data_IF_446807856644
#
_entry.id   IF_446807856644
#
_cell.length_a   1.000
_cell.length_b   1.000
_cell.length_c   1.000
_cell.angle_alpha   90.00
_cell.angle_beta   90.00
_cell.angle_gamma   90.00
#
_symmetry.space_group_name_H-M   'P 1'
#
loop_
_entity.id
_entity.type
_entity.pdbx_description
1 polymer ?
#
# COMPACT_ATOMS: atom_id res chain seq x y z
N UNK A 1 2.70 20.57 -5.16
CA UNK A 1 3.69 21.09 -4.74
C UNK A 1 3.33 20.89 -3.49
N UNK A 2 4.51 20.34 -2.62
CA UNK A 2 5.08 20.61 -1.29
C UNK A 2 6.01 21.47 -0.72
N UNK A 3 5.42 22.00 0.27
CA UNK A 3 5.69 23.12 0.73
C UNK A 3 7.09 22.93 1.86
N UNK A 4 7.64 21.83 2.24
CA UNK A 4 8.82 21.62 2.66
C UNK A 4 10.39 21.86 1.35
N UNK A 5 9.46 21.26 0.28
CA UNK A 5 10.71 20.67 -1.05
C UNK A 5 10.72 22.18 -2.13
N UNK A 6 9.88 23.08 -1.96
CA UNK A 6 9.84 24.63 -2.48
C UNK A 6 10.97 25.46 -1.09
N UNK A 7 10.79 25.24 -0.16
CA UNK A 7 11.84 25.72 1.22
C UNK A 7 12.68 25.51 1.08
N UNK A 8 13.17 24.16 0.17
CA UNK A 8 14.60 23.76 0.23
C UNK A 8 15.15 24.09 -0.63
N UNK A 9 14.28 24.20 -1.86
CA UNK A 9 15.02 24.84 -2.91
C UNK A 9 15.64 26.43 -2.68
N UNK A 10 14.60 27.18 -2.06
CA UNK A 10 14.36 28.63 -1.98
C UNK A 10 15.70 28.84 -0.82
N UNK A 11 15.65 27.69 0.55
CA UNK A 11 16.83 28.18 0.90
C UNK A 11 18.29 27.52 0.44
N UNK A 12 18.29 26.61 -0.44
CA UNK A 12 19.41 26.19 -1.39
C UNK A 12 19.82 27.61 -2.24
N UNK A 13 19.37 28.13 -2.80
CA UNK A 13 19.16 29.00 -3.80
C UNK A 13 19.69 30.81 -3.08
N UNK A 14 19.22 30.72 -1.49
CA UNK A 14 19.76 31.86 -0.89
C UNK A 14 20.94 32.02 -0.16
N UNK A 15 21.41 30.51 0.32
CA UNK A 15 22.89 29.67 0.46
C UNK A 15 23.83 30.10 -0.76
N UNK A 16 23.27 29.78 -1.85
CA UNK A 16 24.03 29.88 -3.13
C UNK A 16 24.63 31.95 -3.52
N UNK A 17 23.37 32.44 -2.95
CA UNK A 17 24.27 33.84 -2.92
C UNK A 17 25.12 34.54 -1.93
N UNK A 18 25.14 33.33 -0.77
CA UNK A 18 26.21 33.58 0.02
C UNK A 18 28.02 33.65 -0.26
N UNK A 19 28.61 34.74 -0.03
CA UNK A 19 30.06 34.58 -0.53
C UNK A 19 30.56 33.39 -0.30
N UNK A 20 31.00 33.00 1.14
CA UNK A 20 31.41 32.25 1.62
C UNK A 20 31.05 30.97 1.08
N UNK A 21 29.58 30.81 1.24
CA UNK A 21 29.06 29.38 0.93
C UNK A 21 29.15 28.76 -0.59
N UNK A 22 29.54 29.94 -1.12
CA UNK A 22 30.03 30.28 -2.72
C UNK A 22 31.34 29.46 -2.84
N UNK A 23 32.37 30.03 -2.34
CA UNK A 23 33.35 29.96 -2.41
C UNK A 23 34.08 28.75 -2.52
N UNK A 24 33.12 27.98 -0.98
CA UNK A 24 33.52 26.67 -0.90
C UNK A 24 32.60 25.25 -1.20
N UNK A 25 31.57 25.82 -1.65
CA UNK A 25 30.27 25.23 -2.73
C UNK A 25 30.96 23.37 -2.94
N UNK A 26 31.96 23.23 -3.43
CA UNK A 26 32.22 22.33 -3.85
C UNK A 26 32.88 21.02 -2.61
N UNK A 27 33.17 21.64 -1.40
CA UNK A 27 33.05 21.00 0.14
C UNK A 27 32.13 21.05 0.74
N UNK A 28 31.08 21.07 0.27
CA UNK A 28 29.58 21.64 1.09
C UNK A 28 28.61 20.18 0.83
N UNK A 29 28.49 19.81 1.59
CA UNK A 29 26.97 18.96 1.35
C UNK A 29 25.52 19.18 1.75
N UNK A 30 25.23 19.50 0.23
CA UNK A 30 23.62 19.95 0.95
C UNK A 30 22.80 19.22 1.18
N UNK A 31 23.13 18.10 1.01
CA UNK A 31 21.91 16.89 0.86
C UNK A 31 21.76 16.36 2.56
N UNK A 32 22.12 17.02 3.70
CA UNK A 32 21.92 16.72 5.07
C UNK A 32 21.45 18.12 5.51
N UNK A 33 20.93 19.22 4.40
CA UNK A 33 19.91 20.38 4.70
C UNK A 33 18.90 19.73 4.65
N UNK A 34 18.34 19.60 6.26
CA UNK A 34 16.82 19.18 6.72
C UNK A 34 15.81 20.80 6.41
N UNK A 35 14.51 20.59 5.57
CA UNK A 35 13.78 21.61 6.08
C UNK A 35 12.59 20.51 6.36
N UNK A 36 11.85 21.33 7.05
CA UNK A 36 11.25 20.19 8.37
C UNK A 36 9.77 21.35 8.90
N UNK A 37 8.87 20.23 9.60
CA UNK A 37 8.07 21.67 10.69
C UNK A 37 8.74 22.05 11.58
N UNK A 38 8.35 23.12 12.05
CA UNK A 38 9.22 22.97 13.44
C UNK A 38 8.46 22.38 14.64
N UNK A 39 9.04 21.73 15.42
CA UNK A 39 8.71 20.80 16.53
C UNK A 39 7.52 21.24 17.53
N UNK A 40 7.52 23.02 17.48
CA UNK A 40 6.08 23.84 17.96
C UNK A 40 5.65 24.43 16.89
N UNK A 41 4.89 24.80 17.01
CA UNK A 41 4.09 25.67 15.82
C UNK A 41 3.86 27.17 16.33
N UNK A 42 4.15 27.71 17.26
CA UNK A 42 4.76 28.92 17.86
C UNK A 42 6.02 29.64 17.28
N UNK A 43 6.11 28.46 16.98
CA UNK A 43 7.98 28.93 16.17
C UNK A 43 7.77 29.55 14.86
N UNK A 44 7.08 29.11 13.63
CA UNK A 44 6.37 29.52 12.41
C UNK A 44 6.04 28.06 11.73
N UNK A 45 6.10 27.92 10.94
CA UNK A 45 5.47 27.20 9.45
C UNK A 45 6.93 26.12 8.85
N UNK A 46 8.41 26.31 8.80
CA UNK A 46 9.25 25.73 7.98
C UNK A 46 10.60 25.95 9.37
N UNK A 47 11.10 25.08 9.43
CA UNK A 47 12.47 25.26 10.42
C UNK A 47 13.44 24.70 9.35
N UNK A 48 14.76 24.91 9.37
CA UNK A 48 16.11 24.19 8.69
C UNK A 48 17.43 24.34 9.70
N UNK A 49 17.87 22.79 9.55
CA UNK A 49 19.23 23.50 10.19
C UNK A 49 20.32 23.55 9.38
N UNK A 50 19.96 24.25 8.16
CA UNK A 50 21.36 24.32 7.08
C UNK A 50 22.30 25.50 7.81
N UNK A 51 22.60 26.31 8.60
CA UNK A 51 23.26 26.72 9.29
C UNK A 51 24.28 25.77 10.44
N UNK A 52 23.59 24.83 10.99
CA UNK A 52 24.16 24.14 11.75
C UNK A 52 25.28 23.07 10.84
N UNK A 53 24.74 22.64 9.67
CA UNK A 53 25.46 21.36 8.93
C UNK A 53 26.38 22.35 8.47
N UNK A 54 26.35 23.48 7.54
CA UNK A 54 27.49 24.01 6.78
C UNK A 54 28.12 24.40 7.25
N UNK A 55 28.11 25.12 8.88
CA UNK A 55 28.99 25.81 9.83
C UNK A 55 30.45 25.53 10.05
N UNK A 56 30.74 23.90 9.90
CA UNK A 56 31.93 23.54 10.48
C UNK A 56 32.79 22.95 9.23
N UNK A 57 31.82 22.69 7.87
CA UNK A 57 33.73 22.91 6.71
C UNK A 57 33.52 24.38 6.26
N UNK A 58 32.55 25.40 6.87
CA UNK A 58 32.92 26.74 6.53
C UNK A 58 33.43 27.66 7.93
N UNK A 59 33.76 26.87 8.86
CA UNK A 59 34.67 27.22 9.50
C UNK A 59 34.20 28.22 10.39
N UNK A 60 33.01 28.13 10.82
CA UNK A 60 31.89 29.37 11.33
C UNK A 60 31.63 28.80 12.20
N UNK A 61 30.83 30.09 12.91
CA UNK A 61 29.63 29.61 14.50
C UNK A 61 28.37 29.51 13.53
N UNK A 62 27.92 28.59 13.78
CA UNK A 62 26.75 28.05 13.17
C UNK A 62 25.50 29.42 13.54
N UNK A 63 25.40 29.90 14.77
CA UNK A 63 24.40 31.16 15.32
C UNK A 63 24.43 32.21 13.98
N UNK A 64 26.67 33.00 13.63
CA UNK A 64 26.63 33.72 13.08
C UNK A 64 26.63 33.41 11.43
N UNK A 65 26.57 32.26 11.23
CA UNK A 65 26.32 31.72 9.94
C UNK A 65 24.40 31.84 9.58
N UNK A 66 23.85 31.57 10.71
CA UNK A 66 22.37 31.48 10.56
C UNK A 66 22.01 33.09 10.53
N UNK A 67 22.87 33.94 11.25
CA UNK A 67 22.04 35.40 11.18
C UNK A 67 22.41 35.66 9.47
N UNK A 68 23.74 35.46 8.52
CA UNK A 68 23.82 35.90 7.60
C UNK A 68 22.58 34.77 6.65
N UNK A 69 22.23 33.83 6.71
CA UNK A 69 20.98 32.88 5.87
C UNK A 69 20.43 33.67 6.69
N UNK A 70 19.34 34.10 7.96
CA UNK A 70 18.29 34.66 7.98
C UNK A 70 18.29 36.29 7.17
N UNK A 71 19.16 37.02 6.64
CA UNK A 71 20.00 38.15 6.52
C UNK A 71 18.88 38.08 4.84
N UNK A 72 19.55 36.78 4.13
CA UNK A 72 18.71 36.41 3.13
C UNK A 72 17.58 36.23 2.52
N UNK A 73 17.24 35.20 3.39
CA UNK A 73 16.01 35.22 3.47
C UNK A 73 14.64 35.83 3.86
N UNK A 74 14.83 36.97 4.37
CA UNK A 74 14.36 38.50 4.39
C UNK A 74 14.03 38.81 3.01
N UNK A 75 14.44 38.71 2.49
CA UNK A 75 14.82 39.28 0.76
C UNK A 75 12.75 38.62 0.34
N UNK A 76 13.07 37.15 0.29
CA UNK A 76 11.43 36.81 -0.28
C UNK A 76 10.59 36.83 0.19
N UNK A 77 9.17 37.35 -0.32
CA UNK A 77 8.26 38.11 -0.52
C UNK A 77 7.42 37.16 0.62
N UNK A 78 7.47 35.71 0.50
CA UNK A 78 6.65 34.59 0.95
C UNK A 78 7.38 34.59 2.37
N UNK A 79 8.07 35.49 2.99
CA UNK A 79 8.45 35.18 4.40
C UNK A 79 8.12 36.47 5.16
N UNK A 80 7.37 36.47 5.88
CA UNK A 80 6.98 37.03 6.91
C UNK A 80 7.52 37.69 8.00
N UNK A 81 8.22 36.15 8.63
CA UNK A 81 9.23 36.54 9.74
C UNK A 81 10.36 35.38 9.35
N UNK A 82 11.39 35.42 9.91
CA UNK A 82 12.58 34.47 10.27
C UNK A 82 13.02 34.88 11.48
N UNK A 83 13.52 34.10 12.09
CA UNK A 83 14.46 34.06 13.18
C UNK A 83 15.37 32.96 13.46
N UNK A 84 16.27 33.18 14.43
CA UNK A 84 17.70 32.01 14.78
C UNK A 84 16.96 31.54 16.16
N UNK A 85 16.48 30.38 16.14
CA UNK A 85 16.51 29.50 17.39
C UNK A 85 17.73 28.46 17.97
N UNK A 86 18.12 28.47 19.69
CA UNK A 86 19.12 27.54 19.76
C UNK A 86 20.75 27.61 19.08
N UNK A 87 21.05 27.04 18.59
CA UNK A 87 22.28 26.58 18.56
C UNK A 87 22.60 27.51 16.70
N UNK A 88 21.90 27.67 16.28
CA UNK A 88 21.47 28.02 14.75
C UNK A 88 20.04 27.77 14.07
N UNK A 89 19.40 26.99 14.62
CA UNK A 89 18.44 26.74 13.86
C UNK A 89 17.69 27.61 13.63
N UNK A 90 17.03 27.75 11.99
CA UNK A 90 16.32 28.78 11.54
C UNK A 90 14.44 28.45 11.81
N UNK A 91 13.99 29.34 11.71
CA UNK A 91 12.53 29.04 12.36
C UNK A 91 11.72 30.45 10.78
N UNK A 92 11.02 30.11 9.98
CA UNK A 92 10.54 30.70 8.99
C UNK A 92 8.92 30.94 9.25
N UNK A 93 8.40 32.17 9.52
CA UNK A 93 6.88 32.24 9.35
C UNK A 93 6.48 33.05 8.04
N UNK A 94 5.53 31.89 7.44
CA UNK A 94 5.22 32.06 6.01
C UNK A 94 4.14 33.56 5.94
N UNK A 95 4.43 34.50 4.88
CA UNK A 95 3.45 35.20 4.60
C UNK A 95 1.73 34.77 4.37
N UNK A 96 0.85 35.93 4.66
CA UNK A 96 -0.41 35.33 4.14
C UNK A 96 -0.46 35.15 2.54
N UNK A 97 -0.18 35.99 1.82
CA UNK A 97 0.02 36.04 0.22
C UNK A 97 0.71 34.51 -0.25
N UNK A 98 1.29 34.00 0.61
CA UNK A 98 1.74 32.42 0.20
C UNK A 98 0.49 31.46 0.67
N UNK A 99 -0.15 31.54 1.98
CA UNK A 99 -1.07 30.61 1.77
C UNK A 99 -2.69 30.66 1.01
N UNK A 100 -2.39 32.27 0.76
CA UNK A 100 -3.33 32.36 -0.29
C UNK A 100 -3.55 31.68 -1.78
N UNK A 101 -2.10 31.77 -2.33
CA UNK A 101 -1.88 31.36 -3.77
C UNK A 101 -1.46 29.65 -3.44
N UNK A 102 -1.19 28.98 -2.17
CA UNK A 102 -1.23 27.26 -2.10
C UNK A 102 -2.72 26.60 -1.69
N UNK A 103 -3.70 28.06 -1.25
CA UNK A 103 -4.47 27.54 -0.94
C UNK A 103 -5.51 27.27 -2.55
N UNK A 104 -5.34 28.49 -3.14
CA UNK A 104 -5.92 28.16 -5.02
C UNK A 104 -5.15 27.16 -5.82
N UNK A 105 -4.13 26.41 -5.27
CA UNK A 105 -3.30 25.76 -5.84
C UNK A 105 -4.34 24.18 -5.55
N UNK A 106 -4.34 24.00 -4.18
CA UNK A 106 -4.95 22.88 -3.49
C UNK A 106 -6.53 23.04 -3.89
N UNK A 107 -7.08 24.19 -4.51
CA UNK A 107 -8.56 24.36 -4.75
C UNK A 107 -8.47 23.34 -6.25
N UNK A 108 -7.47 24.08 -7.27
CA UNK A 108 -7.59 23.60 -8.48
C UNK A 108 -6.55 22.74 -9.05
N UNK A 109 -6.06 21.60 -7.72
CA UNK A 109 -5.45 20.51 -8.41
C UNK A 109 -6.59 19.52 -7.37
N UNK A 110 -7.19 19.82 -6.31
CA UNK A 110 -8.40 18.79 -5.74
C UNK A 110 -7.76 17.49 -5.41
N UNK A 111 -8.12 16.81 -5.56
CA UNK A 111 -7.71 14.73 -5.01
C UNK A 111 -6.13 14.75 -5.75
N UNK A 112 -5.72 15.50 -6.62
CA UNK A 112 -4.10 15.59 -7.19
C UNK A 112 -3.22 16.16 -6.20
N UNK A 113 -3.48 17.11 -5.39
CA UNK A 113 -2.63 17.91 -4.42
C UNK A 113 -1.87 17.49 -3.53
N UNK A 114 -0.53 17.23 -3.61
CA UNK A 114 0.55 16.74 -2.88
C UNK A 114 1.45 15.73 -3.41
N UNK A 115 0.42 14.60 -4.94
CA UNK A 115 1.08 14.30 -5.38
C UNK A 115 2.68 14.12 -5.54
N UNK A 116 3.73 13.42 -5.39
CA UNK A 116 4.71 13.37 -5.71
C UNK A 116 5.25 12.32 -6.72
N UNK A 117 6.37 12.60 -7.82
CA UNK A 117 7.01 11.79 -8.69
C UNK A 117 8.06 10.97 -8.14
N UNK A 118 8.30 10.55 -6.70
CA UNK A 118 9.09 10.00 -6.07
C UNK A 118 9.29 8.50 -7.03
N UNK A 119 8.28 7.93 -7.06
CA UNK A 119 8.36 6.40 -8.02
C UNK A 119 8.51 6.72 -9.54
N UNK A 120 8.68 8.07 -9.91
CA UNK A 120 9.30 7.67 -11.51
C UNK A 120 8.54 6.44 -12.65
N UNK A 121 7.12 6.37 -11.88
CA UNK A 121 6.20 5.24 -12.66
C UNK A 121 6.62 3.75 -12.41
N UNK A 122 7.95 3.44 -11.65
CA UNK A 122 8.36 2.32 -11.18
C UNK A 122 7.34 1.60 -11.01
N UNK A 123 7.32 -0.07 -11.66
CA UNK A 123 5.92 -0.56 -11.45
C UNK A 123 6.30 -1.40 -10.20
N UNK A 124 4.91 -1.51 -9.56
CA UNK A 124 5.13 -1.87 -8.07
C UNK A 124 4.08 -3.17 -7.57
N UNK A 125 3.86 -4.30 -7.40
CA UNK A 125 2.93 -4.87 -7.34
C UNK A 125 2.52 -5.34 -5.67
N UNK A 126 1.41 -4.74 -5.45
CA UNK A 126 1.16 -4.74 -3.81
C UNK A 126 0.32 -6.01 -3.82
N UNK A 127 0.37 -7.01 -3.18
CA UNK A 127 -0.21 -8.15 -2.86
C UNK A 127 -0.58 -7.69 -1.55
N UNK A 128 -2.08 -8.21 -1.20
CA UNK A 128 -2.77 -7.91 0.26
C UNK A 128 -4.25 -8.93 0.15
N UNK A 129 -4.92 -8.98 1.70
CA UNK A 129 -4.99 -9.67 2.07
C UNK A 129 -5.26 -11.06 1.60
N UNK A 130 -5.20 -11.70 0.70
CA UNK A 130 -4.70 -12.83 -0.18
C UNK A 130 -5.26 -14.34 1.06
N UNK A 131 -6.87 -13.87 2.00
CA UNK A 131 -7.50 -14.82 2.43
C UNK A 131 -8.26 -16.25 1.70
N UNK A 132 -7.47 -17.23 2.34
CA UNK A 132 -8.15 -18.65 1.98
C UNK A 132 -9.69 -18.37 1.04
N UNK A 133 -10.29 -19.11 -0.04
CA UNK A 133 -11.84 -18.95 -0.11
C UNK A 133 -12.70 -19.90 0.62
N UNK A 134 -12.41 -19.72 2.09
CA UNK A 134 -13.27 -20.97 2.97
C UNK A 134 -14.51 -20.55 3.96
N UNK A 135 -14.21 -19.27 3.58
CA UNK A 135 -15.79 -18.31 4.67
C UNK A 135 -15.69 -16.99 4.22
N UNK A 136 -16.39 -16.58 4.69
CA UNK A 136 -16.54 -14.95 5.66
C UNK A 136 -15.16 -14.31 5.72
N UNK A 137 -14.42 -13.22 5.70
CA UNK A 137 -13.68 -12.16 5.90
C UNK A 137 -14.18 -12.03 7.64
N UNK A 138 -12.53 -12.27 8.14
CA UNK A 138 -12.45 -11.75 9.62
C UNK A 138 -11.91 -10.54 10.13
N UNK A 139 -11.86 -9.99 11.07
CA UNK A 139 -10.86 -8.71 11.75
C UNK A 139 -9.90 -8.54 11.26
N UNK A 140 -8.89 -10.00 11.44
CA UNK A 140 -7.48 -9.95 10.99
C UNK A 140 -7.13 -9.83 9.50
N UNK A 141 -8.47 -10.21 8.20
CA UNK A 141 -8.36 -9.77 7.13
C UNK A 141 -8.53 -8.62 6.40
N UNK A 142 -9.16 -8.21 7.49
CA UNK A 142 -10.16 -6.41 7.23
C UNK A 142 -8.57 -5.65 7.88
N UNK A 143 -7.98 -6.08 8.47
CA UNK A 143 -6.58 -5.22 9.50
C UNK A 143 -5.77 -4.99 8.12
N UNK A 144 -5.80 -6.14 7.25
CA UNK A 144 -4.90 -6.80 6.37
C UNK A 144 -4.95 -5.88 4.99
N UNK A 145 -6.04 -5.96 4.75
CA UNK A 145 -7.34 -5.36 3.47
C UNK A 145 -7.15 -3.53 3.90
N UNK A 146 -7.07 -3.16 5.19
CA UNK A 146 -6.55 -1.44 5.57
C UNK A 146 -5.46 -1.21 5.18
N UNK A 147 -4.36 -2.14 5.62
CA UNK A 147 -2.94 -1.75 5.43
C UNK A 147 -2.35 -1.35 4.30
N UNK A 148 -2.86 -2.86 3.60
CA UNK A 148 -2.71 -3.03 2.26
C UNK A 148 -3.10 -2.31 1.02
N UNK A 149 -4.44 -1.56 1.19
CA UNK A 149 -4.76 -0.85 0.28
C UNK A 149 -4.27 0.65 0.86
N UNK A 150 -3.90 1.33 1.68
CA UNK A 150 -3.60 2.18 2.15
C UNK A 150 -2.01 2.82 1.83
N UNK A 151 -0.95 1.43 1.85
CA UNK A 151 0.25 1.29 1.35
C UNK A 151 0.48 1.25 -0.01
N UNK A 152 -0.92 0.78 -0.96
CA UNK A 152 -0.78 0.65 -2.53
C UNK A 152 -0.98 2.20 -3.04
N UNK A 153 -2.40 2.75 -1.96
CA UNK A 153 -2.71 4.06 -2.24
C UNK A 153 -1.64 5.00 -2.04
N UNK A 154 -0.40 5.09 -1.13
CA UNK A 154 0.44 6.20 -0.83
C UNK A 154 1.77 6.19 -2.09
N UNK A 155 1.98 4.23 -2.50
CA UNK A 155 2.55 4.42 -3.38
C UNK A 155 1.84 5.01 -4.55
N UNK A 156 1.10 4.78 -4.95
CA UNK A 156 0.22 5.39 -6.16
C UNK A 156 0.66 7.15 -6.28
N UNK A 157 0.64 7.59 -5.21
CA UNK A 157 0.47 8.62 -4.51
C UNK A 157 1.41 9.34 -4.69
N UNK A 158 2.69 8.62 -4.22
CA UNK A 158 4.32 8.83 -4.54
C UNK A 158 4.61 8.50 -6.34
N UNK A 159 3.87 8.48 -6.99
CA UNK A 159 4.18 8.21 -8.52
C UNK A 159 4.83 6.97 -8.95
N UNK A 160 4.36 5.92 -8.15
CA UNK A 160 4.80 4.36 -8.69
C UNK A 160 3.57 4.24 -9.42
N UNK A 161 3.60 3.22 -10.57
CA UNK A 161 2.83 2.24 -11.32
C UNK A 161 2.36 1.25 -10.24
N UNK A 162 1.07 1.09 -9.96
CA UNK A 162 0.94 0.23 -8.73
C UNK A 162 0.02 -0.63 -9.03
N UNK A 163 0.20 -1.99 -9.25
CA UNK A 163 -1.05 -3.08 -9.35
C UNK A 163 -1.27 -3.94 -7.78
N UNK A 164 -2.70 -3.66 -7.79
CA UNK A 164 -2.90 -4.42 -6.39
C UNK A 164 -3.38 -5.65 -6.74
N UNK A 165 -3.17 -6.81 -6.22
CA UNK A 165 -2.86 -8.39 -6.38
C UNK A 165 -4.10 -8.51 -5.15
N UNK A 166 -5.08 -9.80 -5.23
CA UNK A 166 -5.22 -10.71 -4.26
C UNK A 166 -4.69 -12.21 -4.82
N UNK A 167 -4.13 -12.93 -4.36
CA UNK A 167 -3.85 -14.30 -4.59
C UNK A 167 -5.00 -15.20 -3.83
N UNK A 168 -5.53 -15.92 -4.64
CA UNK A 168 -7.00 -17.16 -4.62
C UNK A 168 -6.25 -18.20 -4.23
N UNK A 169 -5.64 -18.88 -2.85
CA UNK A 169 -5.56 -20.08 -2.80
C UNK A 169 -6.63 -21.85 -2.59
N UNK A 170 -6.74 -21.57 -4.07
CA UNK A 170 -7.72 -22.35 -4.53
C UNK A 170 -7.29 -23.57 -5.15
N UNK A 171 -6.62 -24.20 -5.35
CA UNK A 171 -5.77 -25.21 -5.49
C UNK A 171 -5.40 -26.57 -4.25
N UNK A 172 -5.81 -25.90 -3.13
CA UNK A 172 -4.79 -26.28 -1.45
C UNK A 172 -6.40 -27.44 -1.22
N UNK A 173 -5.73 -28.74 -0.02
CA UNK A 173 -6.29 -29.54 0.02
C UNK A 173 -7.92 -29.06 1.33
N UNK A 174 -7.45 -27.50 1.82
CA UNK A 174 -9.06 -27.02 2.16
C UNK A 174 -10.05 -27.06 1.47
N UNK A 175 -9.66 -26.82 0.02
CA UNK A 175 -10.65 -26.31 -0.73
C UNK A 175 -11.51 -27.88 -0.78
N UNK A 176 -11.25 -28.63 -0.80
CA UNK A 176 -11.66 -30.16 -0.60
C UNK A 176 -12.41 -30.52 0.87
N UNK A 177 -12.26 -29.90 1.48
CA UNK A 177 -12.87 -30.05 2.79
C UNK A 177 -14.10 -29.18 2.72
N UNK A 178 -13.68 -27.95 2.40
CA UNK A 178 -14.97 -26.95 2.11
C UNK A 178 -15.92 -27.73 0.97
N UNK A 179 -15.68 -28.04 -0.13
CA UNK A 179 -16.57 -28.57 -1.00
C UNK A 179 -17.31 -29.74 -0.49
N UNK A 180 -16.53 -30.20 0.19
CA UNK A 180 -17.65 -31.50 1.36
C UNK A 180 -18.49 -31.34 2.45
N UNK A 181 -18.00 -29.89 2.96
CA UNK A 181 -19.16 -28.97 3.80
C UNK A 181 -20.32 -28.94 3.12
N UNK A 182 -19.76 -28.09 1.86
CA UNK A 182 -21.15 -27.19 0.69
C UNK A 182 -21.95 -28.56 0.33
N UNK A 183 -21.39 -30.28 0.05
CA UNK A 183 -22.22 -30.92 -0.44
C UNK A 183 -23.21 -31.55 0.74
N UNK A 184 -22.99 -31.48 2.07
CA UNK A 184 -23.97 -31.55 3.08
C UNK A 184 -24.45 -30.50 3.29
N UNK A 185 -24.08 -29.38 2.81
CA UNK A 185 -26.10 -28.28 2.56
C UNK A 185 -26.20 -28.71 1.80
N UNK A 186 -26.04 -29.38 0.60
CA UNK A 186 -26.90 -29.71 -0.55
C UNK A 186 -27.74 -30.64 -0.09
N UNK A 187 -27.31 -32.39 0.43
CA UNK A 187 -27.72 -32.67 1.20
C UNK A 187 -28.99 -32.32 1.53
N UNK A 188 -28.82 -31.23 2.64
CA UNK A 188 -29.95 -30.93 3.78
C UNK A 188 -30.86 -30.19 2.87
N UNK A 189 -30.38 -29.42 1.97
CA UNK A 189 -31.88 -28.49 0.72
C UNK A 189 -32.12 -29.64 0.44
N UNK A 190 -31.81 -30.92 -0.10
CA UNK A 190 -32.70 -31.66 -0.94
C UNK A 190 -33.56 -32.55 0.44
N UNK A 191 -33.57 -32.04 1.38
CA UNK A 191 -34.69 -32.33 2.43
C UNK A 191 -34.05 -33.72 3.26
N UNK A 192 -32.64 -33.87 3.37
CA UNK A 192 -32.11 -35.07 3.88
C UNK A 192 -31.47 -34.20 5.14
N UNK A 193 -31.89 -35.53 6.83
CA UNK A 193 -31.18 -35.57 7.88
C UNK A 193 -29.60 -35.31 7.90
N UNK A 194 -28.85 -34.23 7.95
CA UNK A 194 -27.96 -34.43 7.89
C UNK A 194 -27.35 -34.86 9.38
N UNK A 195 -27.93 -34.18 10.21
CA UNK A 195 -27.37 -34.06 11.81
C UNK A 195 -26.07 -33.25 12.07
N UNK A 196 -25.11 -33.17 13.11
CA UNK A 196 -24.14 -32.58 13.29
C UNK A 196 -23.02 -32.17 12.02
N UNK A 197 -22.62 -31.09 11.79
CA UNK A 197 -21.67 -31.69 10.65
C UNK A 197 -20.19 -31.76 11.23
N UNK A 198 -19.58 -32.68 10.74
CA UNK A 198 -18.55 -33.63 10.95
C UNK A 198 -17.23 -32.78 11.50
N UNK A 199 -16.66 -33.39 12.17
CA UNK A 199 -15.57 -32.74 12.80
C UNK A 199 -14.50 -32.66 11.49
N UNK A 200 -13.58 -31.09 11.64
CA UNK A 200 -12.42 -31.51 10.69
C UNK A 200 -13.51 -30.70 9.10
N UNK A 201 -14.38 -30.65 8.98
CA UNK A 201 -15.36 -29.70 7.97
C UNK A 201 -15.83 -28.78 8.30
N UNK A 202 -16.09 -27.74 7.29
CA UNK A 202 -16.46 -26.00 8.13
C UNK A 202 -18.40 -26.15 8.27
N UNK A 203 -18.24 -25.67 9.41
CA UNK A 203 -19.67 -25.98 9.83
C UNK A 203 -20.48 -24.72 9.61
N UNK A 204 -20.11 -23.89 9.00
CA UNK A 204 -20.75 -22.15 8.89
C UNK A 204 -21.91 -21.77 8.25
N UNK A 205 -22.62 -21.35 8.51
CA UNK A 205 -24.18 -21.25 8.26
C UNK A 205 -23.82 -20.70 6.57
N UNK A 206 -22.68 -20.48 6.24
CA UNK A 206 -22.67 -19.40 5.28
C UNK A 206 -22.56 -19.94 4.01
N UNK A 207 -22.09 -21.59 4.30
CA UNK A 207 -22.29 -22.14 3.40
C UNK A 207 -23.55 -23.01 3.05
N UNK A 208 -25.04 -22.80 3.57
CA UNK A 208 -26.38 -22.89 3.15
C UNK A 208 -27.03 -22.43 1.95
N UNK A 209 -26.62 -21.16 2.11
CA UNK A 209 -26.99 -20.84 0.10
C UNK A 209 -26.54 -21.25 -0.74
N UNK A 210 -25.33 -21.75 0.04
CA UNK A 210 -24.09 -22.40 -1.59
C UNK A 210 -25.09 -24.01 -1.78
N UNK A 211 -25.61 -24.57 -0.45
CA UNK A 211 -26.11 -26.11 -0.89
C UNK A 211 -27.28 -25.59 -1.20
N UNK A 212 -28.57 -24.96 -1.27
CA UNK A 212 -29.58 -24.19 -1.78
C UNK A 212 -29.17 -24.35 -3.01
N UNK A 213 -28.58 -23.29 -3.71
CA UNK A 213 -28.32 -22.91 -5.13
C UNK A 213 -27.69 -24.31 -5.69
N UNK A 214 -26.40 -24.98 -5.17
CA UNK A 214 -26.49 -27.11 -6.05
C UNK A 214 -27.85 -27.44 -5.97
N UNK A 215 -28.70 -27.64 -5.24
CA UNK A 215 -29.38 -28.15 -5.10
C UNK A 215 -30.75 -27.60 -6.39
N UNK A 216 -30.94 -26.05 -6.06
CA UNK A 216 -31.59 -25.54 -7.16
C UNK A 216 -31.06 -26.07 -8.69
N UNK A 217 -29.62 -25.95 -8.71
CA UNK A 217 -29.21 -26.07 -10.20
C UNK A 217 -29.51 -27.78 -10.76
N UNK A 218 -29.09 -28.47 -9.85
CA UNK A 218 -28.20 -29.86 -10.06
C UNK A 218 -29.53 -30.91 -9.52
N UNK A 219 -30.71 -30.46 -8.83
CA UNK A 219 -31.66 -31.06 -8.28
C UNK A 219 -30.86 -32.34 -7.40
N UNK A 220 -31.27 -33.27 -7.54
CA UNK A 220 -30.96 -34.82 -6.94
C UNK A 220 -29.58 -35.08 -7.81
N UNK A 221 -29.37 -34.84 -9.08
CA UNK A 221 -27.91 -35.12 -9.75
C UNK A 221 -26.71 -35.96 -9.48
N UNK A 222 -26.03 -34.72 -8.29
CA UNK A 222 -24.97 -34.85 -7.73
C UNK A 222 -24.91 -36.06 -6.39
N UNK A 223 -26.28 -35.92 -5.97
CA UNK A 223 -26.45 -37.03 -4.83
C UNK A 223 -26.10 -38.39 -5.15
N UNK A 224 -26.41 -38.70 -6.23
CA UNK A 224 -26.31 -39.98 -7.04
C UNK A 224 -24.76 -40.28 -7.67
N UNK A 225 -23.77 -39.26 -7.74
CA UNK A 225 -22.59 -39.40 -8.53
C UNK A 225 -22.05 -39.73 -7.48
N UNK A 226 -20.77 -40.60 -7.87
CA UNK A 226 -19.46 -40.89 -6.83
C UNK A 226 -19.02 -39.22 -6.69
N UNK A 227 -18.23 -39.58 -5.26
CA UNK A 227 -17.11 -38.30 -5.01
C UNK A 227 -16.20 -37.58 -5.95
N UNK A 228 -15.41 -38.16 -7.05
CA UNK A 228 -14.70 -38.02 -7.52
C UNK A 228 -15.39 -37.08 -8.71
N UNK A 229 -16.67 -37.40 -9.19
CA UNK A 229 -17.33 -36.80 -10.49
C UNK A 229 -18.27 -35.57 -9.58
N UNK A 230 -18.50 -35.23 -8.42
CA UNK A 230 -19.26 -34.16 -8.00
C UNK A 230 -18.19 -32.83 -7.57
N UNK A 231 -17.44 -33.80 -6.76
CA UNK A 231 -16.28 -32.89 -6.65
C UNK A 231 -15.67 -31.54 -7.29
N UNK A 232 -15.28 -31.75 -8.36
CA UNK A 232 -14.95 -30.60 -9.13
C UNK A 232 -16.25 -29.71 -9.31
N UNK A 233 -17.07 -30.15 -9.43
CA UNK A 233 -18.36 -29.51 -9.47
C UNK A 233 -18.76 -28.64 -8.42
N UNK A 234 -18.76 -29.21 -7.11
CA UNK A 234 -19.21 -28.28 -5.91
C UNK A 234 -17.81 -27.61 -5.55
N UNK A 235 -16.59 -27.96 -5.77
CA UNK A 235 -15.69 -27.10 -5.41
C UNK A 235 -15.74 -26.00 -6.19
N UNK A 236 -15.80 -25.79 -7.85
CA UNK A 236 -16.38 -24.42 -8.59
C UNK A 236 -16.91 -23.66 -7.88
N UNK A 237 -17.98 -23.89 -7.73
CA UNK A 237 -19.51 -23.78 -7.38
C UNK A 237 -19.12 -22.80 -5.91
N UNK A 238 -18.90 -23.91 -4.30
CA UNK A 238 -18.23 -23.34 -3.99
C UNK A 238 -17.26 -22.38 -3.79
N UNK A 239 -16.14 -22.11 -4.08
CA UNK A 239 -15.27 -21.28 -4.59
C UNK A 239 -15.71 -19.98 -5.35
N UNK A 240 -16.59 -19.77 -5.95
CA UNK A 240 -16.85 -18.99 -6.85
C UNK A 240 -17.72 -18.19 -5.64
N UNK A 241 -18.73 -18.47 -4.77
CA UNK A 241 -19.80 -18.17 -4.09
C UNK A 241 -18.84 -17.31 -2.82
N UNK A 242 -17.86 -18.41 -2.33
CA UNK A 242 -17.02 -17.46 -1.56
C UNK A 242 -16.16 -16.47 -1.80
N UNK A 243 -15.49 -16.23 -3.20
CA UNK A 243 -14.68 -15.24 -3.90
C UNK A 243 -15.91 -13.91 -4.08
N UNK A 244 -17.30 -14.27 -4.33
CA UNK A 244 -18.18 -13.29 -4.49
C UNK A 244 -18.41 -12.95 -2.82
N UNK A 245 -18.35 -13.11 -1.98
CA UNK A 245 -18.87 -12.85 -0.46
C UNK A 245 -17.44 -12.34 0.05
N UNK A 246 -16.09 -12.41 -0.36
CA UNK A 246 -15.29 -11.74 0.09
C UNK A 246 -15.07 -10.38 -0.80
N UNK A 247 -15.42 -10.13 -2.55
CA UNK A 247 -15.10 -9.11 -2.75
C UNK A 247 -16.55 -8.26 -2.64
N UNK A 248 -17.38 -8.43 -1.47
CA UNK A 248 -18.73 -7.67 -1.08
C UNK A 248 -18.13 -6.86 -0.08
N UNK A 249 -17.45 -7.91 0.62
CA UNK A 249 -16.72 -7.57 1.97
C UNK A 249 -15.40 -6.53 1.94
N UNK A 250 -14.84 -6.62 0.99
CA UNK A 250 -14.00 -5.62 0.35
C UNK A 250 -14.69 -4.71 -0.29
N UNK A 251 -15.48 -4.62 -0.78
CA UNK A 251 -16.11 -3.12 -1.86
C UNK A 251 -16.77 -2.43 -0.58
N UNK A 252 -17.69 -3.03 0.71
CA UNK A 252 -17.89 -2.66 1.54
C UNK A 252 -17.09 -1.60 2.43
N UNK A 253 -15.51 -2.25 2.53
CA UNK A 253 -14.55 -1.92 3.15
C UNK A 253 -13.73 -0.48 1.88
N UNK A 254 -14.37 -0.18 0.67
CA UNK A 254 -13.99 0.19 -0.22
C UNK A 254 -12.56 -0.13 -0.66
N UNK A 255 -12.46 -1.46 -0.22
CA UNK A 255 -11.50 -1.69 -0.92
C UNK A 255 -11.41 -2.49 -2.68
N UNK A 256 -10.58 -2.48 -2.92
CA UNK A 256 -10.43 -2.89 -4.90
C UNK A 256 -9.13 -3.60 -5.09
N UNK A 257 -9.09 -4.70 -5.68
CA UNK A 257 -8.42 -5.22 -6.34
C UNK A 257 -8.08 -5.01 -8.01
N UNK A 258 -7.04 -4.87 -8.60
CA UNK A 258 -6.77 -4.74 -9.94
C UNK A 258 -6.62 -6.59 -10.48
N UNK A 259 -6.02 -7.36 -9.86
CA UNK A 259 -5.93 -9.07 -10.04
C UNK A 259 -6.56 -9.52 -9.34
N UNK A 260 -7.14 -10.48 -9.64
CA UNK A 260 -7.25 -11.73 -9.17
C UNK A 260 -6.79 -12.75 -9.46
N UNK A 261 -5.64 -13.53 -8.52
CA UNK A 261 -4.34 -14.15 -9.24
C UNK A 261 -5.15 -15.69 -8.70
N UNK A 262 -5.87 -16.59 -9.26
CA UNK A 262 -5.98 -18.18 -8.96
C UNK A 262 -4.61 -19.15 -9.08
N UNK A 263 -4.00 -19.56 -7.94
CA UNK A 263 -3.48 -20.65 -7.67
C UNK A 263 -3.18 -21.65 -8.51
N UNK A 264 -4.66 -22.04 -8.90
CA UNK A 264 -4.99 -23.51 -10.15
C UNK A 264 -4.62 -23.32 -11.18
N UNK A 265 -4.01 -21.86 -11.59
CA UNK A 265 -3.49 -21.67 -12.73
C UNK A 265 -2.10 -21.93 -13.03
N UNK A 266 -1.69 -22.11 -11.66
CA UNK A 266 -0.05 -22.67 -11.77
C UNK A 266 0.04 -24.20 -12.08
N UNK A 267 -1.18 -24.63 -11.61
CA UNK A 267 -0.99 -25.94 -11.71
C UNK A 267 -1.86 -26.87 -13.27
N UNK A 268 -2.02 -25.78 -14.29
CA UNK A 268 -2.42 -25.78 -15.59
C UNK A 268 -1.19 -26.60 -16.69
N UNK A 269 -1.14 -26.97 -17.47
CA UNK A 269 -1.09 -27.89 -18.33
C UNK A 269 0.67 -29.09 -17.54
N UNK A 270 -0.20 -29.81 -16.59
CA UNK A 270 0.16 -30.66 -15.63
C UNK A 270 1.35 -29.87 -14.86
N UNK A 271 1.46 -28.90 -14.36
CA UNK A 271 2.19 -27.91 -13.16
C UNK A 271 3.17 -27.18 -14.25
N UNK A 272 3.46 -26.69 -15.28
CA UNK A 272 4.19 -26.06 -16.41
C UNK A 272 4.65 -24.63 -15.71
N UNK A 273 4.15 -23.96 -15.71
CA UNK A 273 4.53 -22.55 -14.81
C UNK A 273 5.30 -23.02 -13.63
N UNK A 274 5.11 -24.22 -12.88
CA UNK A 274 5.48 -24.29 -11.41
C UNK A 274 6.96 -24.83 -12.19
N UNK A 275 7.13 -25.97 -12.90
CA UNK A 275 8.53 -26.29 -13.35
C UNK A 275 9.50 -25.68 -14.19
N UNK A 276 8.97 -24.58 -14.91
CA UNK A 276 9.86 -23.33 -15.67
C UNK A 276 10.26 -22.77 -14.38
N UNK A 277 9.35 -22.08 -13.08
CA UNK A 277 10.35 -21.65 -12.52
C UNK A 277 11.03 -22.70 -12.08
N UNK A 278 10.77 -23.97 -11.28
CA UNK A 278 12.41 -24.59 -10.57
C UNK A 278 12.95 -24.61 -11.60
N UNK A 279 13.08 -24.69 -12.98
CA UNK A 279 14.20 -24.84 -13.64
C UNK A 279 14.90 -23.63 -13.91
N UNK A 280 14.54 -22.62 -14.30
CA UNK A 280 15.12 -21.46 -14.03
C UNK A 280 15.66 -20.85 -13.00
N UNK A 281 15.08 -21.31 -11.67
CA UNK A 281 16.29 -21.02 -10.75
C UNK A 281 17.33 -21.75 -10.12
N UNK A 282 16.89 -23.01 -10.49
CA UNK A 282 18.03 -24.98 -10.63
C UNK A 282 19.35 -24.14 -11.58
N UNK A 283 19.03 -23.45 -12.94
CA UNK A 283 19.77 -22.53 -13.48
C UNK A 283 20.95 -21.55 -13.55
N UNK A 284 20.09 -20.99 -12.60
CA UNK A 284 21.21 -19.77 -11.94
C UNK A 284 21.20 -19.87 -10.56
N UNK A 285 21.28 -21.44 -10.31
CA UNK A 285 21.75 -21.88 -9.35
C UNK A 285 21.30 -21.71 -8.05
N UNK A 286 20.27 -21.35 -7.82
CA UNK A 286 19.51 -20.44 -6.27
C UNK A 286 18.85 -21.95 -6.25
N UNK A 287 18.56 -23.33 -6.56
CA UNK A 287 18.23 -24.66 -6.25
C UNK A 287 19.34 -25.17 -6.22
N UNK A 288 19.63 -26.14 -4.80
CA UNK A 288 20.24 -27.24 -4.94
C UNK A 288 19.71 -28.30 -4.29
N UNK A 289 20.19 -29.47 -4.17
CA UNK A 289 19.84 -30.67 -3.71
C UNK A 289 20.43 -30.59 -2.37
N UNK A 290 19.35 -30.53 -1.08
CA UNK A 290 19.83 -31.03 0.31
C UNK A 290 19.95 -32.43 0.55
#
# INVERSE_FOLDING_TARGET
>A
MNLFTDFEVRIKNALEQIDIVREKRSELDFGRIGVEPPRDASHGDVATNAAMVLSKPLGTNPRALAEIIVAKLKEDADVAEVSVAGPGFINIRLSVGYWQRLLSTMISEGEKFGRSKLGEGQKVNVEYVSANPTGPMHVGHCRGAVVGDALANLLAFAGYDVTKEYYINDAGSQIDVLARSAFLRYREALGETIGEIPSGLYPGDYLVPVGEALAEEFGTTLRAMPEYQWMPIVKEKTITAMMAMIREDLAALNVTHDVFFSERSLHAGNGAPIRTAINDLTFKGYVYKG
#
